data_IF_243747874814
#
_entry.id   IF_243747874814
#
_cell.length_a   1.000
_cell.length_b   1.000
_cell.length_c   1.000
_cell.angle_alpha   90.00
_cell.angle_beta   90.00
_cell.angle_gamma   90.00
#
_symmetry.space_group_name_H-M   'P 1'
#
loop_
_entity.id
_entity.type
_entity.pdbx_description
1 polymer ?
#
# COMPACT_ATOMS: atom_id res chain seq x y z
N UNK A 1 -37.46 -6.61 -11.13
CA UNK A 1 -36.61 -5.86 -11.57
C UNK A 1 -35.06 -5.81 -11.09
N UNK A 2 -34.38 -5.98 -12.28
CA UNK A 2 -32.90 -6.20 -11.79
C UNK A 2 -32.23 -4.79 -11.04
N UNK A 3 -32.09 -4.79 -9.73
CA UNK A 3 -31.79 -3.61 -9.46
C UNK A 3 -29.86 -3.34 -10.07
N UNK A 4 -29.82 -2.31 -10.71
CA UNK A 4 -28.61 -2.10 -11.65
C UNK A 4 -27.72 -2.19 -10.67
N UNK A 5 -26.69 -2.59 -10.58
CA UNK A 5 -25.51 -2.50 -9.78
C UNK A 5 -24.78 -1.50 -9.92
N UNK A 6 -25.18 -0.37 -8.70
CA UNK A 6 -24.01 0.54 -8.62
C UNK A 6 -22.36 0.69 -9.40
N UNK A 7 -22.82 1.13 -10.22
CA UNK A 7 -21.34 0.62 -10.89
C UNK A 7 -20.18 1.46 -10.16
N UNK A 8 -18.85 1.09 -9.21
CA UNK A 8 -18.24 1.23 -8.82
C UNK A 8 -17.27 2.38 -9.40
N UNK A 9 -17.06 3.66 -8.83
CA UNK A 9 -16.62 4.24 -9.75
C UNK A 9 -15.09 4.30 -9.55
N UNK A 10 -13.90 3.72 -10.62
CA UNK A 10 -13.10 3.26 -10.50
C UNK A 10 -12.09 4.48 -9.63
N UNK A 11 -10.80 3.91 -8.91
CA UNK A 11 -9.54 4.34 -8.10
C UNK A 11 -8.48 4.66 -9.34
N UNK A 12 -7.89 5.41 -9.24
CA UNK A 12 -6.21 5.42 -9.62
C UNK A 12 -5.86 3.89 -9.27
N UNK A 13 -5.71 3.66 -8.58
CA UNK A 13 -5.30 2.14 -8.79
C UNK A 13 -6.06 1.23 -9.39
N UNK A 14 -7.06 1.25 -9.27
CA UNK A 14 -8.02 0.41 -10.55
C UNK A 14 -7.75 0.91 -12.24
N UNK A 15 -7.67 2.23 -12.34
CA UNK A 15 -6.92 2.97 -13.64
C UNK A 15 -6.07 2.26 -14.21
N UNK A 16 -5.03 2.41 -13.37
CA UNK A 16 -3.49 2.04 -13.44
C UNK A 16 -3.04 0.40 -13.80
N UNK A 17 -3.63 -0.30 -12.89
CA UNK A 17 -4.62 -1.80 -13.45
C UNK A 17 -4.78 -2.22 -14.56
N UNK A 18 -6.19 -1.47 -15.44
CA UNK A 18 -6.71 -1.17 -16.24
C UNK A 18 -5.69 -1.10 -17.81
N UNK A 19 -5.15 0.26 -17.40
CA UNK A 19 -4.16 0.41 -18.49
C UNK A 19 -3.52 -0.51 -18.71
N UNK A 20 -2.54 -1.23 -17.56
CA UNK A 20 -1.44 -2.21 -17.91
C UNK A 20 -2.46 -3.51 -18.69
N UNK A 21 -3.67 -4.01 -18.80
CA UNK A 21 -4.19 -5.22 -18.83
C UNK A 21 -3.85 -5.87 -17.84
N UNK A 22 -3.90 -5.84 -16.62
CA UNK A 22 -3.33 -6.43 -15.23
C UNK A 22 -5.19 -7.31 -14.67
N UNK A 23 -5.39 -8.72 -14.40
CA UNK A 23 -5.96 -9.45 -14.20
C UNK A 23 -6.38 -8.53 -12.02
N UNK A 24 -7.34 -8.06 -11.76
CA UNK A 24 -7.13 -8.21 -10.67
C UNK A 24 -9.13 -8.46 -10.33
N UNK A 25 -9.55 -8.21 -8.91
CA UNK A 25 -11.33 -8.55 -8.53
C UNK A 25 -11.06 -7.20 -7.50
N UNK A 26 -12.32 -7.13 -7.13
CA UNK A 26 -12.26 -5.90 -6.14
C UNK A 26 -13.41 -6.59 -4.98
N UNK A 27 -13.22 -6.55 -3.70
CA UNK A 27 -14.01 -6.30 -2.59
C UNK A 27 -14.53 -5.24 -1.96
N UNK A 28 -16.15 -5.33 -2.01
CA UNK A 28 -16.53 -3.87 -0.94
C UNK A 28 -16.84 -4.38 -0.07
N UNK A 29 -16.36 -3.58 0.95
CA UNK A 29 -16.87 -3.99 2.37
C UNK A 29 -17.21 -2.54 3.40
N UNK A 30 -17.88 -1.87 2.35
CA UNK A 30 -18.18 -0.15 3.10
C UNK A 30 -19.51 -0.74 3.74
N UNK A 31 -20.49 -1.28 3.26
CA UNK A 31 -21.50 -1.83 4.28
C UNK A 31 -21.00 -2.79 5.96
N UNK A 32 -19.92 -2.82 6.01
CA UNK A 32 -19.73 -3.78 7.46
C UNK A 32 -19.10 -3.19 8.46
N UNK A 33 -18.45 -1.24 8.18
CA UNK A 33 -17.97 -0.48 8.62
C UNK A 33 -17.10 -0.96 9.13
N UNK A 34 -16.29 -2.09 8.85
CA UNK A 34 -14.48 -2.48 9.34
C UNK A 34 -13.89 -1.05 8.57
N UNK A 35 -12.81 -0.86 9.34
CA UNK A 35 -11.67 0.64 8.96
C UNK A 35 -10.26 -0.57 8.82
N UNK A 36 -10.14 -0.97 10.21
CA UNK A 36 -8.52 -1.63 10.07
C UNK A 36 -8.33 -3.03 9.31
N UNK A 37 -6.97 -3.35 8.77
CA UNK A 37 -6.99 -4.27 8.25
C UNK A 37 -7.28 -5.92 8.49
N UNK A 38 -7.23 -6.00 9.43
CA UNK A 38 -7.55 -7.31 10.68
C UNK A 38 -9.21 -7.09 10.55
N UNK A 39 -9.82 -6.18 10.82
CA UNK A 39 -11.41 -6.14 10.98
C UNK A 39 -11.87 -6.22 9.45
N UNK A 40 -11.31 -5.75 8.26
CA UNK A 40 -11.70 -6.00 6.94
C UNK A 40 -11.43 -7.79 6.71
N UNK A 41 -10.12 -8.01 7.05
CA UNK A 41 -10.35 -9.50 6.57
C UNK A 41 -11.30 -10.43 7.23
N UNK A 42 -11.41 -9.67 8.90
CA UNK A 42 -12.48 -10.82 9.25
C UNK A 42 -13.76 -10.41 8.49
N UNK A 43 -14.19 -9.43 8.54
CA UNK A 43 -15.56 -8.94 7.60
C UNK A 43 -16.12 -9.68 6.49
N UNK A 44 -14.82 -9.96 5.81
CA UNK A 44 -15.19 -10.55 4.08
C UNK A 44 -14.28 -12.11 4.52
N UNK A 45 -14.44 -12.36 5.79
CA UNK A 45 -13.86 -14.41 5.77
C UNK A 45 -11.74 -14.90 4.89
N UNK A 46 -11.50 -13.20 4.78
CA UNK A 46 -9.96 -13.54 4.38
C UNK A 46 -9.04 -14.24 4.85
N UNK A 47 -8.03 -14.56 4.44
CA UNK A 47 -6.30 -15.18 5.39
C UNK A 47 -6.26 -13.43 5.41
N UNK A 48 -6.03 -13.20 6.91
CA UNK A 48 -5.20 -11.98 7.36
C UNK A 48 -3.60 -12.21 6.45
N UNK A 49 -3.09 -12.98 6.67
CA UNK A 49 -1.97 -13.67 5.96
C UNK A 49 -1.74 -13.13 4.52
N UNK A 50 -2.96 -13.12 3.74
CA UNK A 50 -2.69 -12.49 2.18
C UNK A 50 -3.33 -11.26 2.41
N UNK A 51 -3.86 -10.67 3.52
CA UNK A 51 -4.36 -8.97 3.53
C UNK A 51 -2.99 -8.13 3.96
N UNK A 52 -2.76 -7.18 2.95
CA UNK A 52 -1.70 -6.35 3.30
C UNK A 52 -2.28 -4.91 3.41
N UNK A 53 -1.57 -4.69 4.29
CA UNK A 53 -1.80 -2.63 4.81
C UNK A 53 -0.28 -1.85 4.05
N UNK A 54 -0.72 -0.85 3.64
CA UNK A 54 -0.01 -0.28 2.83
C UNK A 54 0.50 1.21 3.43
N UNK A 55 1.76 1.15 4.20
CA UNK A 55 2.22 2.37 4.81
C UNK A 55 3.52 3.06 4.06
N UNK A 56 3.12 4.30 4.94
CA UNK A 56 4.40 5.78 4.15
C UNK A 56 4.70 6.08 5.49
N UNK A 57 6.66 6.10 4.46
CA UNK A 57 7.50 5.81 5.81
C UNK A 57 8.54 7.40 5.35
N UNK A 58 9.17 7.91 5.77
CA UNK A 58 10.37 9.05 5.28
C UNK A 58 11.52 8.20 6.16
N UNK A 59 12.92 8.81 5.48
CA UNK A 59 14.15 7.95 5.60
C UNK A 59 14.70 9.87 7.05
N UNK A 60 15.82 8.96 7.20
CA UNK A 60 16.45 10.11 8.24
C UNK A 60 16.88 11.62 7.65
N UNK A 61 16.99 10.87 6.27
CA UNK A 61 17.58 12.45 5.47
C UNK A 61 19.14 12.20 5.31
N UNK A 62 18.95 12.64 4.37
CA UNK A 62 20.72 12.65 3.48
C UNK A 62 21.30 14.31 3.69
N UNK A 63 22.60 14.10 4.16
CA UNK A 63 23.38 15.46 3.79
C UNK A 63 23.05 15.84 2.13
N UNK A 64 23.01 16.89 1.51
CA UNK A 64 23.38 17.83 0.57
C UNK A 64 24.82 17.48 -0.01
N UNK A 65 25.60 16.64 -0.77
CA UNK A 65 26.78 17.42 -0.84
C UNK A 65 27.10 19.23 -1.38
N UNK A 66 27.58 19.57 -0.48
CA UNK A 66 27.51 21.13 -0.33
C UNK A 66 27.32 22.22 1.23
N UNK A 67 27.28 21.65 2.31
CA UNK A 67 26.89 22.19 3.70
C UNK A 67 26.06 22.74 3.94
N UNK A 68 24.65 22.51 3.15
CA UNK A 68 23.46 23.01 3.05
C UNK A 68 22.67 22.49 4.97
N UNK A 69 22.28 23.11 5.45
CA UNK A 69 21.74 22.72 6.68
C UNK A 69 20.07 22.10 6.24
N UNK A 70 19.82 21.93 5.05
CA UNK A 70 18.91 21.17 5.05
C UNK A 70 18.99 19.90 4.70
N UNK A 71 18.26 18.68 5.38
CA UNK A 71 18.04 17.56 4.85
C UNK A 71 16.74 17.13 4.18
N UNK A 72 17.34 16.72 2.87
CA UNK A 72 16.41 16.28 2.07
C UNK A 72 15.67 14.27 2.62
N UNK A 73 14.33 14.78 2.95
CA UNK A 73 14.15 13.11 3.58
C UNK A 73 13.48 12.50 1.92
N UNK A 74 13.85 11.49 1.79
CA UNK A 74 13.36 10.46 0.83
C UNK A 74 11.79 10.13 1.61
N UNK A 75 10.82 9.25 1.11
CA UNK A 75 10.06 8.96 1.17
C UNK A 75 9.40 7.55 0.40
N UNK A 76 9.01 6.73 1.49
CA UNK A 76 8.97 5.17 1.33
C UNK A 76 7.67 4.76 1.43
N UNK A 77 7.06 3.61 0.67
CA UNK A 77 6.35 2.73 0.92
C UNK A 77 6.44 1.28 1.00
N UNK A 78 6.32 1.07 2.38
CA UNK A 78 5.76 -0.66 2.63
C UNK A 78 4.91 -1.18 2.90
N UNK A 79 4.63 -2.16 2.58
CA UNK A 79 3.35 -2.94 2.17
C UNK A 79 3.74 -4.18 3.19
N UNK A 80 2.60 -4.34 4.25
CA UNK A 80 3.29 -5.39 4.91
C UNK A 80 1.56 -6.06 5.70
N UNK A 81 1.54 -7.07 5.57
CA UNK A 81 0.56 -8.08 6.42
C UNK A 81 -0.27 -7.65 7.67
N UNK A 82 -1.68 -7.31 7.84
CA UNK A 82 -2.59 -6.54 8.19
C UNK A 82 -2.26 -6.88 9.81
N UNK A 83 -1.94 -8.01 10.09
CA UNK A 83 -1.56 -8.56 11.30
C UNK A 83 -0.39 -8.15 11.89
N UNK A 84 0.87 -8.26 11.27
CA UNK A 84 1.88 -7.80 11.60
C UNK A 84 2.35 -6.54 11.69
N UNK A 85 3.42 -5.80 12.37
CA UNK A 85 4.38 -4.80 12.64
C UNK A 85 5.31 -4.76 11.84
N UNK A 86 5.38 -3.03 10.72
CA UNK A 86 6.41 -3.14 10.08
C UNK A 86 7.54 -2.85 11.35
N UNK A 87 8.60 -3.40 10.80
CA UNK A 87 10.11 -3.90 11.75
C UNK A 87 11.04 -2.37 10.99
N UNK A 88 10.70 -1.01 11.89
CA UNK A 88 11.61 -0.25 11.37
C UNK A 88 13.10 -0.26 11.30
N UNK A 89 13.67 -0.84 12.18
CA UNK A 89 15.33 -1.38 11.23
C UNK A 89 15.63 -2.45 10.05
N UNK A 90 14.70 -3.38 9.88
CA UNK A 90 14.31 -4.09 8.72
C UNK A 90 14.30 -3.14 7.53
N UNK A 91 13.29 -2.22 7.55
CA UNK A 91 12.53 -1.54 7.01
C UNK A 91 13.79 -0.25 6.31
N UNK A 92 14.34 -0.03 7.76
CA UNK A 92 15.54 1.14 7.05
C UNK A 92 16.86 0.53 6.00
N UNK A 93 16.81 -0.59 6.61
CA UNK A 93 18.35 -1.52 5.75
C UNK A 93 17.72 -1.98 4.79
N UNK A 94 16.58 -1.99 4.25
CA UNK A 94 15.99 -2.65 2.95
C UNK A 94 16.32 -1.80 1.88
N UNK A 95 16.11 -0.49 2.41
CA UNK A 95 15.80 0.95 1.42
C UNK A 95 17.71 1.50 1.42
N UNK A 96 18.34 0.72 2.56
CA UNK A 96 19.38 1.56 2.25
C UNK A 96 20.09 2.89 3.33
N UNK A 97 18.63 3.26 4.45
CA UNK A 97 18.50 4.18 5.11
C UNK A 97 19.38 4.04 6.48
N UNK A 98 19.90 5.15 6.99
CA UNK A 98 20.12 4.89 8.54
C UNK A 98 18.97 4.62 9.85
N UNK A 99 17.72 5.38 9.52
CA UNK A 99 16.79 5.02 10.05
C UNK A 99 15.23 5.53 9.41
N UNK A 100 14.38 4.78 9.67
CA UNK A 100 12.76 5.19 9.14
C UNK A 100 12.22 5.34 10.31
N UNK A 101 11.03 6.77 9.73
CA UNK A 101 10.14 6.96 10.79
C UNK A 101 8.74 7.07 10.03
N UNK A 102 7.66 6.17 10.36
CA UNK A 102 6.76 6.82 9.98
C UNK A 102 6.07 8.20 9.64
N UNK A 103 5.34 8.37 8.52
CA UNK A 103 4.65 10.21 8.35
C UNK A 103 3.61 10.29 9.77
N UNK A 104 3.77 11.52 9.89
CA UNK A 104 1.63 11.56 10.58
C UNK A 104 1.22 11.53 9.49
N UNK A 105 0.01 11.46 10.49
CA UNK A 105 -1.24 10.91 9.31
C UNK A 105 -1.28 12.22 8.44
N UNK A 106 -1.84 13.59 9.00
CA UNK A 106 -2.14 14.67 8.47
C UNK A 106 -1.50 14.61 7.47
N UNK A 107 0.07 14.16 6.74
CA UNK A 107 1.13 13.46 5.83
C UNK A 107 0.68 12.98 4.75
N UNK A 108 -0.05 12.06 4.73
CA UNK A 108 -0.85 11.30 3.65
C UNK A 108 -1.35 11.68 2.57
N UNK A 109 -2.44 12.44 3.11
CA UNK A 109 -3.04 12.73 1.77
C UNK A 109 -2.50 13.81 0.53
N UNK A 110 -1.72 14.89 1.33
CA UNK A 110 -0.87 15.67 0.34
C UNK A 110 0.06 15.09 0.04
N UNK A 111 0.89 13.98 0.66
CA UNK A 111 1.69 13.09 -0.16
C UNK A 111 1.03 12.06 -1.21
N UNK A 112 0.39 11.74 -1.03
CA UNK A 112 -0.10 10.19 -1.86
C UNK A 112 -1.50 10.44 -2.43
N UNK A 113 -2.04 11.52 -2.44
CA UNK A 113 -3.92 11.76 -2.59
C UNK A 113 -4.43 10.78 -2.04
N UNK A 114 -4.11 9.65 -1.27
CA UNK A 114 -5.04 8.83 -0.24
C UNK A 114 -5.54 9.08 1.45
N UNK A 115 -6.66 9.02 1.59
CA UNK A 115 -6.63 8.91 3.20
C UNK A 115 -5.97 7.70 3.93
N UNK A 116 -6.27 7.78 5.06
CA UNK A 116 -5.62 7.16 5.92
C UNK A 116 -6.76 5.89 6.20
N UNK A 117 -6.60 4.31 5.96
CA UNK A 117 -7.79 3.06 5.93
C UNK A 117 -7.65 3.45 4.32
N UNK A 118 -7.30 4.17 3.42
CA UNK A 118 -7.84 4.03 2.82
C UNK A 118 -6.59 3.91 1.12
N UNK A 119 -5.05 3.77 1.86
CA UNK A 119 -4.03 3.67 0.96
C UNK A 119 -3.57 2.56 0.24
N UNK A 120 -3.66 2.65 -0.97
CA UNK A 120 -3.69 1.97 -2.14
C UNK A 120 -1.94 2.00 -2.07
N UNK A 121 -1.05 1.13 -2.56
CA UNK A 121 0.45 0.84 -2.98
C UNK A 121 0.50 1.64 -4.24
N UNK A 122 -0.47 1.91 -5.34
CA UNK A 122 -0.03 2.07 -6.88
C UNK A 122 -1.13 3.12 -6.70
N UNK A 123 -1.05 4.13 -7.61
CA UNK A 123 -2.05 5.09 -8.31
C UNK A 123 -1.14 6.45 -6.98
N UNK A 124 -0.65 6.58 -6.23
CA UNK A 124 -0.08 7.69 -5.81
C UNK A 124 0.27 8.68 -6.59
N UNK A 125 0.16 10.66 -5.65
CA UNK A 125 0.31 11.60 -6.58
C UNK A 125 2.04 11.10 -7.24
N UNK A 126 2.75 11.02 -6.04
CA UNK A 126 3.81 10.71 -6.93
C UNK A 126 4.69 8.98 -5.96
N UNK A 127 4.61 8.33 -7.27
CA UNK A 127 5.13 7.29 -6.56
C UNK A 127 6.42 7.27 -5.87
N UNK A 128 6.21 6.66 -4.79
CA UNK A 128 7.59 6.40 -4.00
C UNK A 128 8.23 4.83 -4.48
N UNK A 129 9.33 4.66 -3.71
CA UNK A 129 10.09 3.14 -3.84
C UNK A 129 9.08 2.67 -2.90
N UNK A 130 8.95 1.42 -3.18
CA UNK A 130 7.61 0.67 -2.65
C UNK A 130 8.47 -0.90 -2.01
N UNK A 131 8.84 -1.29 -1.08
CA UNK A 131 9.15 -2.94 -0.84
C UNK A 131 8.00 -3.67 -0.39
N UNK A 132 7.36 -4.44 -1.07
CA UNK A 132 6.59 -5.49 -0.13
C UNK A 132 7.34 -6.94 1.00
N UNK A 133 6.78 -7.01 1.92
CA UNK A 133 6.92 -7.95 2.66
C UNK A 133 7.24 -9.21 1.95
N UNK A 134 8.38 -10.00 1.86
CA UNK A 134 8.92 -10.96 1.37
C UNK A 134 7.70 -11.94 1.49
N UNK A 135 6.88 -12.41 2.16
CA UNK A 135 5.54 -13.27 2.88
C UNK A 135 4.78 -12.79 1.55
N UNK A 136 4.80 -12.06 0.95
CA UNK A 136 3.46 -11.84 0.13
C UNK A 136 4.43 -12.70 -1.46
N UNK A 137 5.49 -12.99 -1.86
CA UNK A 137 5.95 -13.57 -2.92
C UNK A 137 5.72 -14.98 -2.94
N UNK A 138 5.59 -16.08 -2.22
CA UNK A 138 4.76 -16.74 -2.52
C UNK A 138 3.11 -17.06 -2.43
N UNK A 139 2.46 -16.14 -2.08
CA UNK A 139 1.13 -16.10 -2.76
C UNK A 139 0.49 -15.69 -4.19
N UNK A 140 -0.70 -16.98 -4.03
CA UNK A 140 -1.24 -16.87 -5.30
C UNK A 140 -1.67 -15.65 -5.66
N UNK A 141 -2.73 -15.37 -4.52
CA UNK A 141 -2.91 -13.63 -4.57
C UNK A 141 -2.93 -12.68 -3.47
N UNK A 142 -2.58 -11.60 -3.22
CA UNK A 142 -2.52 -10.68 -2.30
C UNK A 142 -4.39 -9.74 -2.58
N UNK A 143 -4.11 -9.50 -1.03
CA UNK A 143 -5.53 -8.09 -1.31
C UNK A 143 -4.71 -6.81 -0.27
N UNK A 144 -5.42 -5.91 -0.65
CA UNK A 144 -4.69 -4.30 -0.23
C UNK A 144 -5.84 -3.16 -0.62
N UNK A 145 -5.64 -2.19 -0.21
CA UNK A 145 -6.29 -1.06 -0.21
C UNK A 145 -6.89 -0.66 -1.67
N UNK A 146 -7.78 -0.26 -2.54
CA UNK A 146 -8.22 -0.21 -3.63
C UNK A 146 -8.00 1.66 -3.98
N UNK A 147 -7.86 1.65 -2.84
CA UNK A 147 -7.46 3.70 -3.09
C UNK A 147 -8.65 3.97 -2.10
N UNK A 148 -9.92 3.77 -1.72
CA UNK A 148 -10.53 4.55 -1.04
C UNK A 148 -11.25 3.66 0.56
N UNK A 149 -11.51 4.09 1.34
CA UNK A 149 -11.98 3.14 2.58
C UNK A 149 -13.02 2.39 2.06
N UNK A 150 -13.14 1.06 2.57
CA UNK A 150 -14.58 0.17 2.13
C UNK A 150 -14.06 -0.61 0.46
N UNK A 151 -13.39 -0.52 0.09
CA UNK A 151 -13.25 -0.92 -0.95
C UNK A 151 -11.51 -1.47 -1.12
N UNK A 152 -11.63 -2.66 -1.56
CA UNK A 152 -10.44 -3.75 -1.81
C UNK A 152 -10.26 -4.00 -2.91
N UNK A 153 -8.68 -3.96 -3.58
CA UNK A 153 -8.38 -4.77 -4.86
C UNK A 153 -7.45 -6.34 -4.04
N UNK A 154 -7.66 -7.53 -5.01
CA UNK A 154 -7.25 -8.34 -4.70
C UNK A 154 -6.77 -9.03 -6.70
N UNK A 155 -5.22 -9.14 -6.09
CA UNK A 155 -4.54 -9.50 -7.89
C UNK A 155 -3.53 -10.48 -7.57
N UNK A 156 -2.66 -11.41 -8.14
CA UNK A 156 -1.68 -11.45 -8.32
C UNK A 156 -0.42 -11.13 -8.09
N UNK A 157 0.81 -11.18 -7.32
CA UNK A 157 1.87 -10.08 -7.43
C UNK A 157 2.21 -10.06 -8.80
N UNK A 158 2.26 -11.54 -9.49
CA UNK A 158 2.70 -10.62 -10.92
C UNK A 158 2.30 -9.94 -11.55
N UNK A 159 0.84 -9.70 -11.25
CA UNK A 159 -0.12 -8.91 -11.93
C UNK A 159 0.49 -7.72 -11.66
N UNK A 160 0.23 -7.20 -10.29
CA UNK A 160 1.00 -6.38 -9.51
C UNK A 160 1.95 -5.31 -10.06
N UNK A 161 2.87 -6.27 -10.45
CA UNK A 161 4.09 -5.75 -11.28
C UNK A 161 3.91 -5.45 -12.28
N UNK A 162 3.08 -5.50 -13.03
CA UNK A 162 2.60 -4.75 -14.49
C UNK A 162 2.49 -2.99 -14.10
N UNK A 163 1.83 -2.74 -13.06
CA UNK A 163 1.18 -1.41 -12.60
C UNK A 163 2.10 -0.87 -11.72
N UNK A 164 3.15 -1.51 -10.77
CA UNK A 164 3.88 -1.10 -9.78
C UNK A 164 5.21 -1.62 -10.01
N UNK A 165 6.52 -0.64 -9.90
CA UNK A 165 7.84 -1.39 -9.88
C UNK A 165 7.77 -1.75 -8.17
N UNK A 166 8.10 -2.88 -7.68
CA UNK A 166 8.66 -2.97 -6.39
C UNK A 166 9.46 -4.07 -5.88
N UNK A 167 10.07 -4.28 -4.96
CA UNK A 167 11.02 -5.03 -4.69
C UNK A 167 10.57 -6.19 -3.19
N UNK A 168 10.51 -6.89 -3.14
CA UNK A 168 10.48 -7.96 -2.13
C UNK A 168 11.68 -7.26 -1.01
N UNK A 169 11.26 -7.77 0.37
CA UNK A 169 12.25 -7.53 1.84
C UNK A 169 11.46 -7.76 2.76
N UNK A 170 12.39 -8.28 3.65
CA UNK A 170 12.07 -8.89 4.93
C UNK A 170 12.26 -7.16 6.04
N UNK A 171 10.67 -7.36 6.14
CA UNK A 171 10.20 -6.09 6.99
C UNK A 171 9.55 -5.60 8.31
N UNK A 172 8.87 -7.22 8.73
CA UNK A 172 8.57 -7.43 9.32
C UNK A 172 9.12 -8.28 10.89
#
# INVERSE_FOLDING_TARGET
MSKKAKAIKKTNAMRLLDQVGANYTTHDYESTGAISGVEVAAALGQDPSMTFKTLVAEGAGRQSKGGGAERTKEHYVFVVPVAAELDLKKAAAAVGEKSIAMIRQKELLPLTGYEHGGCSPLGMKKQFRTIIDSSAADKETIMFSGGKIGLQIETAPAELAKALEFEYGEIV
#
